data_IF_337302973045
#
_entry.id   IF_337302973045
#
_cell.length_a   1.000
_cell.length_b   1.000
_cell.length_c   1.000
_cell.angle_alpha   90.00
_cell.angle_beta   90.00
_cell.angle_gamma   90.00
#
_symmetry.space_group_name_H-M   'P 1'
#
loop_
_entity.id
_entity.type
_entity.pdbx_description
1 polymer ?
#
# COMPACT_ATOMS: atom_id res chain seq x y z
N UNK A 1 -24.97 -5.39 13.67
CA UNK A 1 -23.89 -5.23 12.69
C UNK A 1 -22.58 -4.36 13.78
N UNK A 2 -21.42 -5.02 13.87
CA UNK A 2 -20.16 -3.79 13.80
C UNK A 2 -20.06 -3.02 12.92
N UNK A 3 -19.64 -1.71 13.07
CA UNK A 3 -19.32 -1.03 11.98
C UNK A 3 -17.71 -1.36 11.26
N UNK A 4 -18.00 -1.09 10.31
CA UNK A 4 -16.56 -1.16 9.38
C UNK A 4 -15.88 -0.50 10.01
N UNK A 5 -14.18 -1.43 10.47
CA UNK A 5 -12.86 -0.71 11.20
C UNK A 5 -12.44 0.31 9.70
N UNK A 6 -12.71 1.33 10.09
CA UNK A 6 -11.70 2.26 9.09
C UNK A 6 -10.25 1.80 8.89
N UNK A 7 -9.70 1.60 7.85
CA UNK A 7 -8.37 1.31 7.11
C UNK A 7 -7.53 2.48 7.69
N UNK A 8 -6.30 2.47 8.27
CA UNK A 8 -5.40 3.65 8.42
C UNK A 8 -4.78 4.30 7.21
N UNK A 9 -4.08 5.05 7.13
CA UNK A 9 -3.73 5.95 6.04
C UNK A 9 -2.06 5.73 6.72
N UNK A 10 -1.05 5.51 5.71
CA UNK A 10 0.49 5.11 5.63
C UNK A 10 0.73 6.18 4.67
N UNK A 11 2.56 6.28 5.30
CA UNK A 11 3.18 6.59 4.11
C UNK A 11 4.37 5.52 3.20
N UNK A 12 4.12 5.57 2.07
CA UNK A 12 4.79 3.94 1.64
C UNK A 12 6.56 4.81 1.78
N UNK A 13 7.09 3.49 2.36
CA UNK A 13 8.32 3.40 2.09
C UNK A 13 9.28 3.28 1.28
N UNK A 14 8.82 3.72 -0.34
CA UNK A 14 9.37 3.85 -1.72
C UNK A 14 9.38 4.96 -1.89
N UNK A 15 8.01 5.47 -1.70
CA UNK A 15 8.01 6.75 -2.48
C UNK A 15 7.19 7.02 -1.72
N UNK A 16 7.27 7.77 -0.47
CA UNK A 16 6.40 8.87 0.58
C UNK A 16 4.94 8.75 -0.04
N UNK A 17 4.34 8.23 -1.00
CA UNK A 17 2.83 8.19 -1.10
C UNK A 17 2.14 7.53 -0.23
N UNK A 18 0.89 8.43 0.24
CA UNK A 18 0.17 8.29 0.83
C UNK A 18 -1.22 7.08 0.53
N UNK A 19 -1.29 5.94 1.06
CA UNK A 19 -1.90 5.12 1.29
C UNK A 19 -2.60 4.72 2.13
N UNK A 20 -3.71 3.37 1.80
CA UNK A 20 -4.59 2.87 3.04
C UNK A 20 -4.27 1.54 2.59
N UNK A 21 -3.76 1.01 4.18
CA UNK A 21 -3.85 -0.71 4.58
C UNK A 21 -3.44 -0.88 5.93
N UNK A 22 -4.14 -2.09 6.75
CA UNK A 22 -3.81 -2.55 7.62
C UNK A 22 -2.58 -2.56 8.04
N UNK A 23 -1.66 -2.85 7.46
CA UNK A 23 -0.13 -3.20 7.52
C UNK A 23 0.81 -1.99 6.92
N UNK A 24 1.72 -1.72 7.75
CA UNK A 24 2.81 -0.96 7.08
C UNK A 24 3.49 -1.49 5.86
N UNK A 25 3.62 -0.61 4.30
CA UNK A 25 4.50 -1.45 3.37
C UNK A 25 4.62 -0.67 2.04
N UNK A 26 4.92 -0.92 0.99
CA UNK A 26 4.56 -0.58 -0.25
C UNK A 26 3.18 0.30 -0.42
N UNK A 27 2.89 0.95 -1.37
CA UNK A 27 2.23 1.62 -1.92
C UNK A 27 1.23 0.17 -3.36
N UNK A 28 0.31 0.31 -3.86
CA UNK A 28 -0.06 -0.35 -5.15
C UNK A 28 0.87 -0.07 -5.80
N UNK A 29 1.26 0.85 -6.58
CA UNK A 29 2.09 1.25 -7.88
C UNK A 29 3.26 0.43 -7.30
N UNK A 30 4.39 0.71 -6.50
CA UNK A 30 5.37 0.21 -6.08
C UNK A 30 5.37 -0.86 -5.86
N UNK A 31 4.39 -2.12 -5.06
CA UNK A 31 4.23 -3.30 -5.33
C UNK A 31 4.03 -3.89 -7.18
N UNK A 32 3.24 -3.05 -7.65
CA UNK A 32 3.33 -3.40 -9.43
C UNK A 32 4.28 -3.12 -10.18
N UNK A 33 4.98 -2.40 -10.33
CA UNK A 33 6.26 -1.83 -10.45
C UNK A 33 7.21 -3.04 -10.24
N UNK A 34 7.05 -3.76 -9.88
CA UNK A 34 7.97 -4.83 -9.22
C UNK A 34 7.82 -6.51 -10.46
N UNK A 35 6.94 -6.53 -11.76
CA UNK A 35 7.60 -7.77 -12.25
C UNK A 35 7.37 -7.64 -14.31
N UNK A 36 8.26 -5.87 -14.09
CA UNK A 36 8.86 -6.04 -15.90
C UNK A 36 10.25 -6.37 -15.97
N UNK A 37 10.91 -7.27 -14.77
CA UNK A 37 11.97 -8.10 -14.83
C UNK A 37 11.58 -9.65 -14.64
N UNK A 38 10.53 -9.93 -15.32
CA UNK A 38 10.04 -11.22 -16.01
C UNK A 38 10.36 -11.07 -17.17
N UNK A 39 11.28 -10.87 -18.04
CA UNK A 39 11.57 -10.99 -19.46
C UNK A 39 12.63 -11.71 -19.72
#
# INVERSE_FOLDING_TARGET
DPAPTAIPLQDCDRCDRVFRAPEPGHCRDCREAEPYRAA
#
